data_IF_466734214471
#
_entry.id   IF_466734214471
#
_cell.length_a   1.000
_cell.length_b   1.000
_cell.length_c   1.000
_cell.angle_alpha   90.00
_cell.angle_beta   90.00
_cell.angle_gamma   90.00
#
_symmetry.space_group_name_H-M   'P 1'
#
loop_
_entity.id
_entity.type
_entity.pdbx_description
1 polymer ?
#
# COMPACT_ATOMS: atom_id res chain seq x y z
N UNK A 1 7.18 -3.47 21.38
CA UNK A 1 6.24 -4.08 20.17
C UNK A 1 7.38 -4.82 19.16
N UNK A 2 6.66 -5.61 18.22
CA UNK A 2 7.64 -6.36 17.48
C UNK A 2 6.68 -6.46 16.03
N UNK A 3 7.55 -5.93 15.13
CA UNK A 3 6.47 -5.79 13.75
C UNK A 3 7.79 -6.64 12.87
N UNK A 4 7.09 -7.30 11.73
CA UNK A 4 7.96 -8.28 10.88
C UNK A 4 6.52 -8.72 9.23
N UNK A 5 7.55 -8.65 8.48
CA UNK A 5 6.63 -9.36 7.60
C UNK A 5 5.89 -10.54 7.51
N UNK A 6 4.45 -10.83 7.25
CA UNK A 6 4.07 -12.06 7.09
C UNK A 6 4.48 -12.92 5.78
N UNK A 7 4.64 -14.29 5.90
CA UNK A 7 5.06 -15.37 5.36
C UNK A 7 5.23 -14.42 3.61
N UNK A 8 6.39 -14.33 3.60
CA UNK A 8 6.86 -13.98 2.33
C UNK A 8 6.63 -14.74 1.45
N UNK A 9 6.68 -15.52 1.72
CA UNK A 9 6.96 -16.62 0.76
C UNK A 9 5.33 -17.13 -0.13
N UNK A 10 5.90 -16.63 -1.66
CA UNK A 10 4.39 -16.70 -2.30
C UNK A 10 4.10 -15.03 -2.69
N UNK A 11 4.90 -14.30 -2.10
CA UNK A 11 4.42 -12.36 -2.48
C UNK A 11 5.14 -12.15 -3.82
N UNK A 12 4.37 -12.18 -5.10
CA UNK A 12 5.29 -11.11 -5.51
C UNK A 12 5.69 -9.51 -5.67
N UNK A 13 6.17 -8.67 -5.15
CA UNK A 13 6.34 -7.50 -4.99
C UNK A 13 7.04 -7.00 -6.15
N UNK A 14 6.23 -5.76 -6.49
CA UNK A 14 6.65 -4.95 -8.06
C UNK A 14 6.65 -3.64 -7.76
N UNK A 15 7.45 -3.08 -7.37
CA UNK A 15 7.81 -1.70 -7.23
C UNK A 15 7.97 -0.53 -8.19
N UNK A 16 7.13 0.26 -8.19
CA UNK A 16 6.87 1.42 -8.70
C UNK A 16 7.93 3.05 -8.55
N UNK A 17 8.06 3.89 -9.38
CA UNK A 17 9.17 4.92 -8.92
C UNK A 17 8.48 5.98 -8.46
N UNK A 18 7.60 6.35 -8.19
CA UNK A 18 6.84 6.95 -6.63
C UNK A 18 6.82 6.37 -5.99
N UNK A 19 7.49 5.55 -5.47
CA UNK A 19 7.91 4.58 -3.83
C UNK A 19 6.60 3.70 -3.81
N UNK A 20 5.45 3.64 -4.84
CA UNK A 20 4.11 2.94 -4.24
C UNK A 20 4.62 1.27 -4.86
N UNK A 21 4.12 0.64 -4.35
CA UNK A 21 4.25 -0.82 -4.71
C UNK A 21 3.01 -1.43 -5.10
N UNK A 22 2.92 -2.69 -5.37
CA UNK A 22 2.27 -3.72 -5.60
C UNK A 22 2.94 -5.27 -5.40
N UNK A 23 1.86 -5.39 -4.22
CA UNK A 23 2.38 -7.05 -4.31
C UNK A 23 0.97 -7.88 -4.28
N UNK A 24 1.55 -8.69 -5.11
CA UNK A 24 0.60 -10.32 -5.45
C UNK A 24 0.65 -11.00 -4.32
N UNK A 25 -0.80 -11.31 -3.97
CA UNK A 25 -0.53 -12.84 -2.84
C UNK A 25 -1.20 -13.93 -4.28
N UNK A 26 -0.54 -14.84 -4.47
CA UNK A 26 -1.01 -15.54 -5.43
C UNK A 26 -1.67 -16.59 -4.06
N UNK A 27 -1.61 -17.03 -3.16
CA UNK A 27 -1.84 -18.10 -2.49
C UNK A 27 -3.11 -17.60 -1.87
N UNK A 28 -3.75 -16.20 -2.05
CA UNK A 28 -5.21 -16.00 -1.71
C UNK A 28 -5.62 -15.11 -2.95
N UNK A 29 -5.48 -15.50 -4.01
CA UNK A 29 -4.86 -14.84 -5.30
C UNK A 29 -5.75 -12.98 -4.89
N UNK A 30 -5.04 -12.46 -4.57
CA UNK A 30 -5.19 -10.99 -4.28
C UNK A 30 -3.78 -10.18 -4.83
N UNK A 31 -4.39 -8.76 -4.63
CA UNK A 31 -3.57 -7.96 -5.59
C UNK A 31 -3.77 -6.50 -4.18
N UNK A 32 -2.64 -6.15 -3.90
CA UNK A 32 -2.09 -5.23 -3.04
C UNK A 32 -1.96 -3.70 -3.80
N UNK A 33 -2.50 -2.53 -3.78
CA UNK A 33 -1.97 -1.92 -4.11
C UNK A 33 -1.59 -0.53 -2.81
N UNK A 34 -0.26 -0.62 -2.45
CA UNK A 34 0.44 0.13 -1.24
C UNK A 34 0.72 2.11 -2.46
N UNK A 35 0.51 2.61 -1.20
CA UNK A 35 0.85 4.23 -1.91
C UNK A 35 1.95 4.37 -1.43
N UNK A 36 2.86 5.11 -1.80
CA UNK A 36 4.58 5.26 -1.05
C UNK A 36 4.62 5.38 0.44
N UNK A 37 3.35 5.97 1.22
CA UNK A 37 3.95 6.00 2.81
C UNK A 37 3.55 4.44 3.24
N UNK A 38 2.41 3.92 2.41
CA UNK A 38 2.40 2.25 2.79
C UNK A 38 3.56 1.36 2.57
N UNK A 39 4.28 1.26 1.26
CA UNK A 39 5.58 1.05 0.76
C UNK A 39 6.57 1.29 1.52
N UNK A 40 6.94 2.78 1.85
CA UNK A 40 8.09 2.83 3.01
C UNK A 40 7.69 1.82 3.84
N UNK A 41 6.38 1.72 4.33
CA UNK A 41 6.31 1.15 6.12
C UNK A 41 6.82 -0.46 5.51
N UNK A 42 5.89 -0.84 4.82
CA UNK A 42 6.81 -2.26 4.26
C UNK A 42 7.79 -2.61 4.06
N UNK A 43 8.97 -1.81 3.30
CA UNK A 43 10.12 -1.76 3.31
C UNK A 43 10.44 -1.96 4.31
N UNK A 44 10.59 -1.19 5.50
CA UNK A 44 10.61 -0.96 6.67
C UNK A 44 10.78 -2.39 7.95
N UNK A 45 9.66 -2.83 7.30
CA UNK A 45 9.45 -4.25 7.93
C UNK A 45 10.10 -5.51 6.93
N UNK A 46 10.96 -5.32 6.81
CA UNK A 46 12.04 -6.15 5.69
C UNK A 46 12.40 -7.24 7.13
N UNK A 47 12.84 -6.25 7.99
CA UNK A 47 13.42 -7.58 8.84
C UNK A 47 12.37 -6.90 10.16
N UNK A 48 12.89 -8.07 11.34
CA UNK A 48 11.98 -7.61 12.54
C UNK A 48 12.38 -6.77 12.97
N UNK A 49 11.81 -5.89 13.85
CA UNK A 49 11.42 -4.18 14.17
C UNK A 49 10.79 -3.82 15.02
N UNK A 50 10.82 -2.59 15.73
CA UNK A 50 9.74 -1.70 16.12
C UNK A 50 9.36 -0.73 15.65
N UNK A 51 8.45 0.06 16.02
CA UNK A 51 7.68 1.25 15.51
C UNK A 51 8.60 2.24 15.41
N UNK A 52 9.08 2.40 16.57
CA UNK A 52 10.21 3.56 16.08
C UNK A 52 11.01 3.59 15.10
N UNK A 53 11.74 2.22 15.19
CA UNK A 53 12.46 2.24 14.04
C UNK A 53 11.97 2.32 12.54
N UNK A 54 11.01 1.53 12.43
CA UNK A 54 10.08 2.00 10.96
C UNK A 54 9.82 3.14 11.11
N UNK A 55 9.45 4.07 11.85
CA UNK A 55 8.93 5.41 11.67
C UNK A 55 10.31 6.24 10.63
N UNK A 56 11.37 5.47 11.79
CA UNK A 56 13.34 6.62 11.41
C UNK A 56 12.89 6.10 10.30
N UNK A 57 13.06 4.86 9.58
CA UNK A 57 13.15 4.05 7.88
C UNK A 57 12.32 5.00 6.99
N UNK A 58 11.25 5.19 7.30
CA UNK A 58 10.00 5.98 6.86
C UNK A 58 10.54 7.63 6.61
N UNK A 59 11.02 8.39 7.57
CA UNK A 59 11.33 9.41 7.34
C UNK A 59 12.91 9.64 6.56
N UNK A 60 13.90 8.70 6.38
CA UNK A 60 14.59 8.60 5.55
C UNK A 60 14.14 8.57 4.34
N UNK A 61 13.17 7.74 3.79
CA UNK A 61 12.83 6.89 2.60
C UNK A 61 11.88 8.60 2.12
N UNK A 62 10.59 8.76 2.76
CA UNK A 62 9.63 9.48 2.34
C UNK A 62 9.64 11.27 2.55
N UNK A 63 10.84 11.32 3.95
CA UNK A 63 11.02 12.79 4.77
C UNK A 63 10.66 13.21 6.08
N UNK A 64 11.04 13.70 6.49
CA UNK A 64 10.86 14.18 7.86
C UNK A 64 9.45 14.22 8.57
N UNK A 65 8.70 14.27 7.89
CA UNK A 65 6.98 14.75 8.20
C UNK A 65 6.50 13.68 8.61
N UNK A 66 6.75 12.23 8.71
CA UNK A 66 6.48 11.59 9.17
C UNK A 66 6.40 11.46 10.62
N UNK A 67 5.15 11.31 11.14
CA UNK A 67 4.82 11.52 12.43
C UNK A 67 4.46 9.95 12.76
N UNK A 68 4.70 9.62 14.18
CA UNK A 68 4.81 8.54 14.83
C UNK A 68 3.10 7.73 14.89
N UNK A 69 1.93 8.62 14.70
CA UNK A 69 0.79 8.50 14.40
C UNK A 69 0.67 7.74 13.09
N UNK A 70 1.51 8.42 12.03
CA UNK A 70 1.34 7.86 10.58
C UNK A 70 2.16 6.68 9.83
N UNK A 71 2.91 6.34 10.88
CA UNK A 71 4.01 4.67 10.96
C UNK A 71 2.65 3.88 11.87
N UNK A 72 1.95 4.12 12.72
CA UNK A 72 1.32 3.63 13.62
C UNK A 72 -0.09 3.45 12.32
N UNK A 73 -0.36 3.94 11.99
CA UNK A 73 -1.68 3.78 11.08
C UNK A 73 -1.20 2.73 9.70
N UNK A 74 -0.11 2.93 9.24
CA UNK A 74 0.87 2.52 8.13
C UNK A 74 0.84 1.23 8.30
N UNK A 75 1.25 0.50 9.88
CA UNK A 75 1.76 -0.75 10.52
C UNK A 75 0.15 -1.02 10.39
N UNK A 76 -0.51 -0.58 11.15
CA UNK A 76 -2.35 -1.41 10.74
C UNK A 76 -2.81 -1.71 10.14
N UNK A 77 -2.74 -0.59 8.90
CA UNK A 77 -3.76 -1.43 7.49
C UNK A 77 -2.89 -2.15 6.63
N UNK A 78 -1.21 -2.52 6.81
CA UNK A 78 -0.90 -3.95 6.20
C UNK A 78 -1.47 -4.85 7.43
N UNK A 79 -1.06 -4.70 8.70
CA UNK A 79 -1.44 -5.83 9.17
C UNK A 79 -3.24 -6.33 9.47
N UNK A 80 -3.90 -5.55 9.16
CA UNK A 80 -4.95 -5.49 8.62
C UNK A 80 -5.18 -6.66 7.12
N UNK A 81 -4.62 -6.15 6.58
CA UNK A 81 -4.43 -6.83 5.09
C UNK A 81 -3.78 -8.06 4.97
N UNK A 82 -2.88 -8.28 6.34
CA UNK A 82 -2.36 -9.62 6.88
C UNK A 82 -0.57 -9.67 6.10
N UNK A 83 -0.48 -8.56 5.74
CA UNK A 83 0.76 -7.98 4.85
C UNK A 83 2.16 -8.41 6.05
N UNK A 84 1.53 -7.83 7.01
CA UNK A 84 2.97 -7.71 8.52
C UNK A 84 2.02 -8.17 10.09
N UNK A 85 2.62 -9.03 10.43
CA UNK A 85 2.46 -9.28 11.45
C UNK A 85 3.07 -8.35 12.68
N UNK A 86 2.19 -8.31 13.34
CA UNK A 86 2.71 -7.09 14.79
C UNK A 86 2.28 -7.73 15.89
N UNK A 87 2.99 -7.97 17.20
CA UNK A 87 2.98 -8.27 17.87
C UNK A 87 3.25 -7.58 19.44
N UNK A 88 2.45 -6.95 20.03
CA UNK A 88 1.88 -6.09 21.31
C UNK A 88 1.45 -5.29 20.99
N UNK A 89 0.51 -4.45 22.08
CA UNK A 89 -0.64 -3.45 21.57
C UNK A 89 -0.06 -1.75 20.99
N UNK A 90 -1.05 -1.48 20.17
CA UNK A 90 -0.96 -0.40 20.19
C UNK A 90 -1.64 0.85 20.45
N UNK A 91 -1.23 2.15 20.86
CA UNK A 91 -1.90 3.19 21.58
C UNK A 91 -3.44 3.12 20.99
N UNK A 92 -4.36 2.75 21.56
CA UNK A 92 -5.82 3.04 21.42
C UNK A 92 -5.99 4.77 21.08
N UNK A 93 -5.18 5.38 21.85
CA UNK A 93 -5.41 6.72 22.07
C UNK A 93 -5.17 7.81 20.52
N UNK A 94 -4.27 7.45 20.36
CA UNK A 94 -2.96 7.68 19.11
C UNK A 94 -3.95 7.65 17.96
N UNK A 95 -4.86 6.42 17.52
CA UNK A 95 -5.22 6.08 16.62
C UNK A 95 -6.64 6.65 16.48
N UNK A 96 -7.27 7.26 17.54
CA UNK A 96 -8.57 7.95 17.75
C UNK A 96 -8.36 9.57 17.39
N UNK A 97 -7.68 10.28 17.40
CA UNK A 97 -6.95 11.32 17.65
C UNK A 97 -6.40 11.37 16.00
N UNK A 98 -5.76 10.45 15.63
CA UNK A 98 -5.09 10.36 14.23
C UNK A 98 -6.78 10.58 13.03
N UNK A 99 -7.57 9.73 13.33
CA UNK A 99 -8.90 9.55 12.57
C UNK A 99 -9.42 10.61 12.85
N UNK A 100 -9.87 11.38 13.78
CA UNK A 100 -10.35 13.31 14.20
C UNK A 100 -9.67 13.31 13.21
N UNK A 101 -8.50 14.01 12.87
CA UNK A 101 -7.74 15.00 12.52
C UNK A 101 -7.67 14.44 10.87
N UNK A 102 -8.21 13.57 10.29
CA UNK A 102 -8.70 13.58 9.02
C UNK A 102 -9.75 14.34 8.61
N UNK A 103 -9.91 15.28 7.84
CA UNK A 103 -11.07 15.64 7.33
C UNK A 103 -11.26 14.49 5.67
N UNK A 104 -12.72 15.10 5.75
CA UNK A 104 -13.51 13.90 4.81
C UNK A 104 -13.11 13.30 3.27
N UNK A 105 -11.67 13.50 3.12
CA UNK A 105 -11.00 13.21 1.71
C UNK A 105 -9.53 12.07 2.01
N UNK A 106 -10.08 11.58 3.48
CA UNK A 106 -8.55 10.48 3.38
C UNK A 106 -8.71 9.30 2.72
N UNK A 107 -7.20 9.43 1.91
CA UNK A 107 -7.32 7.91 0.84
C UNK A 107 -6.81 7.32 1.46
N UNK A 108 -7.15 5.70 1.20
CA UNK A 108 -6.62 4.35 1.97
C UNK A 108 -5.15 4.60 1.73
N UNK A 109 -4.36 3.97 2.89
CA UNK A 109 -2.99 3.89 2.55
C UNK A 109 -2.34 2.45 1.86
N UNK A 110 -3.77 1.54 1.85
CA UNK A 110 -3.43 0.13 1.20
C UNK A 110 -4.87 -0.28 0.43
N UNK A 111 -4.66 -0.15 -0.61
CA UNK A 111 -5.77 -1.11 -0.98
C UNK A 111 -5.73 -2.75 -1.53
N UNK A 112 -6.44 -3.17 -1.25
CA UNK A 112 -6.96 -4.38 -2.18
C UNK A 112 -7.79 -5.20 -2.80
N UNK A 113 -7.95 -5.63 -4.01
CA UNK A 113 -8.51 -6.04 -4.92
C UNK A 113 -8.20 -7.78 -4.96
N UNK A 114 -9.21 -8.11 -4.88
CA UNK A 114 -9.18 -9.35 -5.71
C UNK A 114 -8.45 -9.57 -7.50
N UNK A 115 -8.03 -10.73 -7.91
CA UNK A 115 -7.29 -11.46 -9.00
C UNK A 115 -8.63 -11.12 -10.07
N UNK A 116 -9.59 -11.72 -10.20
CA UNK A 116 -11.03 -11.63 -10.60
C UNK A 116 -11.36 -10.05 -10.77
N UNK A 117 -11.87 -9.34 -10.01
CA UNK A 117 -11.87 -8.11 -9.90
C UNK A 117 -10.55 -7.00 -10.81
N UNK A 118 -9.38 -7.22 -10.39
CA UNK A 118 -8.69 -7.00 -11.40
C UNK A 118 -8.57 -7.02 -12.86
N UNK A 119 -9.09 -8.69 -13.51
CA UNK A 119 -9.76 -8.99 -14.60
C UNK A 119 -10.51 -7.82 -14.90
N UNK A 120 -11.48 -7.84 -14.26
CA UNK A 120 -12.91 -6.84 -14.60
C UNK A 120 -12.60 -5.21 -14.99
N UNK A 121 -11.92 -4.76 -14.15
CA UNK A 121 -11.48 -3.73 -14.13
C UNK A 121 -10.49 -3.96 -15.78
N UNK A 122 -9.84 -4.58 -15.81
CA UNK A 122 -8.87 -4.01 -16.98
C UNK A 122 -9.56 -4.94 -18.43
N UNK A 123 -10.91 -5.61 -18.42
CA UNK A 123 -11.72 -5.99 -19.72
C UNK A 123 -12.37 -4.99 -19.80
N UNK A 124 -12.78 -3.55 -18.73
CA UNK A 124 -13.62 -2.36 -19.09
C UNK A 124 -13.04 -1.74 -19.86
N UNK A 125 -11.26 -1.28 -19.04
CA UNK A 125 -10.58 -0.44 -19.82
C UNK A 125 -10.43 -0.71 -21.80
N UNK A 126 -10.22 -1.89 -21.86
CA UNK A 126 -10.07 -2.42 -23.18
C UNK A 126 -11.07 -2.32 -24.32
N UNK A 127 -12.07 -1.74 -23.46
CA UNK A 127 -13.75 -1.37 -24.83
C UNK A 127 -13.40 -0.10 -25.30
N UNK A 128 -12.64 1.19 -24.85
CA UNK A 128 -12.17 2.16 -25.67
C UNK A 128 -12.38 2.22 -27.31
N UNK A 129 -13.54 2.40 -27.60
CA UNK A 129 -12.98 2.45 -29.40
C UNK A 129 -11.97 3.10 -29.77
N UNK A 130 -10.98 2.34 -30.38
CA UNK A 130 -10.00 3.17 -31.73
C UNK A 130 -10.62 4.39 -32.54
N UNK A 131 -10.24 5.47 -32.46
CA UNK A 131 -10.93 6.48 -33.41
C UNK A 131 -10.27 6.00 -35.05
N UNK A 132 -11.15 6.07 -35.81
CA UNK A 132 -10.84 5.44 -36.84
C UNK A 132 -9.87 6.46 -37.87
N UNK A 133 -8.92 5.31 -38.55
CA UNK A 133 -7.85 6.36 -38.98
C UNK A 133 -8.62 7.11 -39.55
N UNK A 134 -8.38 8.66 -39.81
CA UNK A 134 -8.96 10.05 -40.47
C UNK A 134 -8.47 9.57 -41.84
N UNK A 135 -9.11 9.86 -43.19
CA UNK A 135 -9.08 9.86 -44.65
C UNK A 135 -7.97 10.98 -44.98
N UNK A 136 -7.08 10.03 -45.71
CA UNK A 136 -5.84 11.29 -46.24
C UNK A 136 -6.12 12.10 -47.11
N UNK A 137 -5.91 13.30 -47.27
CA UNK A 137 -5.97 14.51 -48.26
C UNK A 137 -5.56 14.00 -49.60
N UNK A 138 -6.16 13.45 -50.48
CA UNK A 138 -5.68 13.63 -52.41
C UNK A 138 -5.01 14.81 -52.68
N UNK A 139 -4.06 14.42 -53.55
CA UNK A 139 -3.67 15.70 -53.87
C UNK A 139 -4.03 15.99 -55.39
#
# INVERSE_FOLDING_TARGET
>A
MHIERANADGLVINQLPDGSKVITDRANETVFALNSTAGAAWDACSTPTTLSVIRENMRQSIGSGVSEELAEEAILQLQKNKLVTATGSFSQATRREFLASLTAAALPLVVSLTVAEQQAFAKKTRSVPRPDPDPKPHS
#
